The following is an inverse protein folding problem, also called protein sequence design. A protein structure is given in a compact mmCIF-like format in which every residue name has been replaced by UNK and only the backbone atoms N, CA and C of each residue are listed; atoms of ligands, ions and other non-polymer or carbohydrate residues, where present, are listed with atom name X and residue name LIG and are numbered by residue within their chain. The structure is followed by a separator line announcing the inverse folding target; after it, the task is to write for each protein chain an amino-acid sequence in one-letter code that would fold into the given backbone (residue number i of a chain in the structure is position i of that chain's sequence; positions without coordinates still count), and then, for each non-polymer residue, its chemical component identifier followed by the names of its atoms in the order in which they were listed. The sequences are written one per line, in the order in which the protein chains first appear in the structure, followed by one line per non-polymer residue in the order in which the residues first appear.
data_IF_019086253925
#
_entry.id   IF_019086253925
#
_cell.length_a   1.000
_cell.length_b   1.000
_cell.length_c   1.000
_cell.angle_alpha   90.00
_cell.angle_beta   90.00
_cell.angle_gamma   90.00
#
_symmetry.space_group_name_H-M   'P 1'
#
loop_
_entity.id
_entity.type
_entity.pdbx_description
1 polymer ?
#
# COMPACT_ATOMS: atom_id res chain seq x y z
N UNK A 1 0.60 -11.09 15.54
CA UNK A 1 -0.28 -11.15 13.96
C UNK A 1 0.18 -11.16 12.98
N UNK A 2 0.91 -11.82 12.03
CA UNK A 2 0.90 -11.48 10.89
C UNK A 2 -0.44 -10.71 9.84
N UNK A 3 0.66 -9.60 9.05
CA UNK A 3 -0.36 -9.11 8.06
C UNK A 3 0.07 -9.49 6.41
N UNK A 4 -1.15 -9.78 6.21
CA UNK A 4 -1.06 -10.10 4.77
C UNK A 4 -0.53 -9.38 3.59
N UNK A 5 0.06 -9.58 2.75
CA UNK A 5 0.54 -9.08 1.78
C UNK A 5 0.77 -9.71 0.41
N UNK A 6 0.81 -9.30 -0.69
CA UNK A 6 1.00 -9.72 -1.69
C UNK A 6 2.56 -9.71 -1.98
N UNK A 7 2.86 -10.77 -3.22
CA UNK A 7 4.31 -11.59 -3.15
C UNK A 7 4.62 -9.89 -3.98
N UNK A 8 3.93 -9.40 -5.14
CA UNK A 8 4.34 -7.55 -5.74
C UNK A 8 4.57 -7.15 -4.61
N UNK A 9 3.73 -7.07 -3.43
CA UNK A 9 3.46 -5.71 -2.71
C UNK A 9 5.22 -5.55 -1.84
N UNK A 10 5.15 -7.30 -1.39
CA UNK A 10 6.62 -7.20 -0.62
C UNK A 10 7.72 -6.70 -1.41
N UNK A 11 7.55 -7.44 -2.43
CA UNK A 11 9.24 -6.91 -3.33
C UNK A 11 8.81 -5.47 -3.95
N UNK A 12 7.72 -4.95 -3.83
CA UNK A 12 8.01 -3.31 -3.69
C UNK A 12 8.57 -2.77 -2.38
N UNK A 13 7.89 -3.04 -1.57
CA UNK A 13 8.52 -2.09 -0.19
C UNK A 13 10.12 -2.89 0.04
N UNK A 14 10.49 -4.12 -0.08
CA UNK A 14 11.69 -4.46 -0.16
C UNK A 14 12.89 -3.53 -0.81
N UNK A 15 12.50 -3.26 -1.99
CA UNK A 15 13.19 -2.67 -2.99
C UNK A 15 13.04 -1.49 -2.59
N UNK A 16 12.05 -0.79 -1.85
CA UNK A 16 12.44 0.50 -1.48
C UNK A 16 13.48 0.49 -0.52
N UNK A 17 13.19 -0.15 0.89
CA UNK A 17 13.95 -0.40 1.68
C UNK A 17 15.65 -0.35 1.15
N UNK A 18 15.81 -1.29 0.30
CA UNK A 18 17.24 -1.29 -0.22
C UNK A 18 17.70 0.14 -0.97
N UNK A 19 16.89 0.55 -1.68
CA UNK A 19 17.26 2.12 -2.70
C UNK A 19 17.41 3.20 -1.66
N UNK A 20 16.50 3.29 -0.10
CA UNK A 20 17.11 4.06 0.75
C UNK A 20 18.23 3.53 1.58
N UNK A 21 18.65 2.60 1.94
CA UNK A 21 19.99 1.90 2.49
C UNK A 21 21.21 2.11 1.49
N UNK A 22 20.95 1.97 0.00
CA UNK A 22 22.08 1.85 -0.53
C UNK A 22 22.74 2.81 -1.32
N UNK A 23 21.65 3.91 -1.40
CA UNK A 23 21.40 5.09 -2.94
C UNK A 23 21.37 6.15 -1.58
N UNK A 24 20.05 6.26 -1.09
CA UNK A 24 19.64 7.35 -0.76
C UNK A 24 19.93 8.28 0.70
N UNK A 25 20.85 6.94 1.63
CA UNK A 25 21.45 7.69 2.60
C UNK A 25 22.78 7.61 2.31
N UNK A 26 23.35 7.23 1.49
CA UNK A 26 24.57 7.40 0.81
C UNK A 26 24.84 9.33 0.16
N UNK A 27 23.62 9.33 -0.64
CA UNK A 27 23.64 10.91 -1.09
C UNK A 27 23.44 11.79 -0.38
N UNK A 28 22.94 11.74 1.00
CA UNK A 28 22.62 12.42 2.22
C UNK A 28 23.41 12.68 2.85
N UNK A 29 24.09 11.81 3.19
CA UNK A 29 25.44 12.01 4.12
C UNK A 29 26.98 12.81 3.37
N UNK A 30 27.08 12.47 1.86
CA UNK A 30 27.45 13.18 0.82
C UNK A 30 27.19 14.41 0.81
N UNK A 31 25.99 14.83 0.77
CA UNK A 31 25.38 16.30 0.48
C UNK A 31 25.43 17.14 2.45
N UNK A 32 25.42 16.13 3.13
CA UNK A 32 25.95 17.03 4.40
C UNK A 32 27.18 17.24 4.45
N UNK A 33 28.19 16.56 4.02
CA UNK A 33 29.61 16.83 4.16
C UNK A 33 29.86 18.11 3.44
N UNK A 34 29.63 17.83 2.04
CA UNK A 34 29.79 18.92 1.27
C UNK A 34 28.98 20.33 1.87
N UNK A 35 27.85 20.52 2.41
CA UNK A 35 27.41 21.38 2.97
C UNK A 35 27.97 22.06 3.79
N UNK A 36 28.96 20.81 4.64
CA UNK A 36 29.62 21.84 6.29
C UNK A 36 31.20 22.15 5.06
N UNK A 37 31.59 21.78 4.30
CA UNK A 37 33.02 22.19 3.66
C UNK A 37 32.63 23.50 3.00
N UNK A 38 31.08 23.93 2.93
CA UNK A 38 30.81 25.71 2.87
C UNK A 38 31.38 26.96 3.92
N UNK A 39 31.26 26.44 4.74
CA UNK A 39 32.11 26.84 6.57
C UNK A 39 30.89 27.23 7.38
N UNK A 40 30.20 28.18 7.43
CA UNK A 40 29.58 28.97 8.10
C UNK A 40 27.94 27.80 8.04
N UNK A 41 28.13 26.67 8.98
CA UNK A 41 26.86 25.68 9.36
C UNK A 41 25.67 26.52 9.63
N UNK A 42 25.62 27.65 10.77
CA UNK A 42 24.41 28.48 11.36
C UNK A 42 23.60 28.84 10.57
N UNK A 43 24.13 29.54 9.14
CA UNK A 43 23.21 29.72 8.06
C UNK A 43 23.23 29.09 7.05
N UNK A 44 23.40 28.02 7.45
CA UNK A 44 23.49 27.25 6.39
C UNK A 44 22.46 26.19 6.05
N UNK A 45 21.42 26.80 4.92
CA UNK A 45 19.83 26.21 4.38
C UNK A 45 20.29 24.78 3.62
N UNK A 46 21.14 24.59 2.78
CA UNK A 46 22.08 23.61 2.65
C UNK A 46 21.90 22.17 3.46
N UNK A 47 22.46 22.81 4.49
CA UNK A 47 23.12 21.83 5.36
C UNK A 47 21.63 21.22 5.77
N UNK A 48 21.06 22.26 6.40
CA UNK A 48 19.73 22.52 7.29
C UNK A 48 18.89 21.22 6.50
N UNK A 49 18.76 22.01 5.44
CA UNK A 49 17.83 20.88 4.23
C UNK A 49 18.45 19.28 3.95
N UNK A 50 19.71 19.29 3.73
CA UNK A 50 20.55 17.52 4.16
C UNK A 50 20.26 16.96 5.13
N UNK A 51 19.92 17.48 6.50
CA UNK A 51 19.64 17.36 7.57
C UNK A 51 18.12 16.51 7.72
N UNK A 52 17.08 17.06 7.21
CA UNK A 52 16.48 16.93 7.22
C UNK A 52 15.43 15.91 6.52
N UNK A 53 16.41 15.70 5.02
CA UNK A 53 16.38 14.48 4.32
C UNK A 53 16.32 13.40 5.43
N UNK A 54 17.78 13.93 5.76
CA UNK A 54 18.76 12.49 6.48
C UNK A 54 17.29 11.50 7.54
N UNK A 55 16.52 12.62 8.28
CA UNK A 55 15.99 12.67 9.17
C UNK A 55 14.75 11.60 8.77
N UNK A 56 14.23 12.29 7.32
CA UNK A 56 13.52 11.37 6.75
C UNK A 56 13.43 10.00 6.67
N UNK A 57 15.05 10.12 5.91
CA UNK A 57 14.89 8.48 5.21
C UNK A 57 15.55 7.69 6.17
N UNK A 58 16.08 8.42 7.53
CA UNK A 58 16.58 7.20 7.91
C UNK A 58 14.63 6.71 9.17
N UNK A 59 14.28 7.55 8.94
CA UNK A 59 12.50 7.56 9.77
C UNK A 59 11.79 6.24 9.02
N UNK A 60 11.93 6.48 7.30
CA UNK A 60 11.48 5.39 6.35
C UNK A 60 12.11 4.34 7.03
N UNK A 61 13.46 4.13 6.72
CA UNK A 61 14.06 2.87 6.96
C UNK A 61 13.21 2.15 7.82
N UNK A 62 13.47 3.07 9.24
CA UNK A 62 13.05 2.00 10.63
C UNK A 62 11.61 1.67 10.75
N UNK A 63 10.73 2.03 10.02
CA UNK A 63 9.43 1.95 9.62
C UNK A 63 9.18 1.09 8.42
N UNK A 64 10.04 1.01 7.15
CA UNK A 64 9.75 -0.04 6.55
C UNK A 64 10.43 -1.27 7.15
N UNK A 65 11.57 -1.55 7.87
CA UNK A 65 11.70 -2.41 8.60
C UNK A 65 11.45 -3.13 9.61
N UNK A 66 10.71 -2.61 10.11
CA UNK A 66 9.67 -2.78 11.03
C UNK A 66 8.35 -3.46 10.23
N UNK A 67 7.44 -2.95 9.25
CA UNK A 67 6.66 -3.42 8.62
C UNK A 67 6.90 -4.58 7.57
N UNK A 68 8.20 -4.77 7.33
CA UNK A 68 8.41 -5.90 6.77
C UNK A 68 8.61 -7.20 7.78
N UNK A 69 9.31 -7.01 8.83
CA UNK A 69 8.95 -7.85 10.27
C UNK A 69 7.80 -8.47 10.48
N UNK A 70 6.52 -7.99 10.30
CA UNK A 70 5.44 -8.27 10.59
C UNK A 70 4.50 -8.54 9.33
N UNK A 71 4.91 -8.39 8.07
CA UNK A 71 4.05 -8.91 6.95
C UNK A 71 4.32 -10.39 7.33
N UNK A 72 3.18 -10.80 6.16
CA UNK A 72 3.06 -12.36 5.86
C UNK A 72 2.77 -12.28 4.33
N UNK A 73 3.94 -12.79 3.49
CA UNK A 73 3.46 -12.91 1.76
C UNK A 73 2.39 -14.38 1.49
N UNK A 74 1.27 -13.50 1.22
CA UNK A 74 0.33 -14.77 0.54
C UNK A 74 0.67 -15.28 -0.70
N UNK A 75 0.87 -16.40 -1.24
CA UNK A 75 0.96 -16.70 -1.97
C UNK A 75 -0.34 -17.31 -3.49
N UNK A 76 0.52 -16.33 -4.61
CA UNK A 76 -0.77 -16.52 -5.31
C UNK A 76 -1.64 -17.32 -5.14
N UNK A 77 -2.74 -17.04 -5.69
CA UNK A 77 -4.29 -17.81 -6.01
C UNK A 77 -4.10 -18.45 -7.43
N UNK A 78 -3.79 -19.86 -7.21
CA UNK A 78 -3.84 -20.80 -8.95
C UNK A 78 -5.34 -20.94 -9.07
N UNK A 79 -6.14 -20.92 -8.83
CA UNK A 79 -7.65 -21.40 -9.36
C UNK A 79 -8.43 -19.79 -8.47
N UNK A 80 -9.34 -19.44 -9.50
CA UNK A 80 -9.84 -18.64 -9.02
C UNK A 80 -11.30 -18.82 -8.14
N UNK A 81 -11.46 -18.93 -6.92
CA UNK A 81 -12.12 -19.33 -6.08
C UNK A 81 -13.51 -18.37 -5.79
N UNK A 82 -14.95 -19.68 -5.47
CA UNK A 82 -16.03 -19.40 -5.54
C UNK A 82 -16.31 -17.69 -4.47
N UNK A 83 -15.69 -17.70 -3.32
CA UNK A 83 -15.78 -16.78 -2.52
C UNK A 83 -15.00 -15.38 -2.58
N UNK A 84 -15.55 -14.06 -2.19
CA UNK A 84 -14.16 -13.28 -2.36
C UNK A 84 -13.31 -13.41 -1.06
N UNK A 85 -12.10 -13.59 -1.54
CA UNK A 85 -11.07 -13.57 -0.30
C UNK A 85 -10.08 -12.91 -0.68
N UNK A 86 -9.04 -12.82 -0.16
CA UNK A 86 -7.60 -11.89 -0.22
C UNK A 86 -6.72 -12.16 -1.35
N UNK A 87 -6.49 -10.80 -2.14
CA UNK A 87 -5.87 -11.76 -3.76
C UNK A 87 -6.92 -11.75 -4.85
N UNK A 88 -7.91 -11.95 -4.75
CA UNK A 88 -8.75 -11.92 -6.04
C UNK A 88 -9.21 -10.36 -6.30
N UNK A 89 -9.46 -10.34 -7.96
CA UNK A 89 -10.46 -8.99 -8.50
C UNK A 89 -11.94 -9.06 -8.05
N UNK A 90 -12.45 -7.97 -7.80
CA UNK A 90 -13.77 -8.19 -7.82
C UNK A 90 -14.43 -7.10 -8.63
N UNK A 91 -15.11 -7.97 -9.55
CA UNK A 91 -15.74 -7.01 -10.52
C UNK A 91 -17.14 -6.61 -9.99
N UNK A 92 -17.70 -5.60 -9.76
CA UNK A 92 -18.73 -4.86 -8.98
C UNK A 92 -19.20 -3.95 -9.80
N UNK A 93 -20.67 -3.77 -9.56
CA UNK A 93 -21.58 -3.41 -10.01
C UNK A 93 -22.16 -2.16 -8.98
N UNK A 94 -22.32 -0.73 -9.13
CA UNK A 94 -22.52 -0.02 -8.60
C UNK A 94 -24.81 0.49 -8.45
N UNK A 95 -25.40 -0.11 -7.56
CA UNK A 95 -26.48 -0.20 -7.86
C UNK A 95 -27.33 1.02 -7.60
N UNK A 96 -26.65 2.27 -7.23
CA UNK A 96 -27.49 3.70 -7.22
C UNK A 96 -26.49 4.31 -8.82
N UNK A 97 -25.36 4.39 -9.17
CA UNK A 97 -25.23 4.60 -9.99
C UNK A 97 -25.06 4.23 -11.43
N UNK A 98 -25.17 2.81 -11.89
CA UNK A 98 -24.86 1.65 -12.83
C UNK A 98 -23.04 1.39 -13.29
N UNK A 99 -22.35 2.32 -12.59
CA UNK A 99 -21.10 2.35 -13.00
C UNK A 99 -20.87 1.10 -12.75
N UNK A 100 -19.13 0.18 -13.23
CA UNK A 100 -18.83 -0.81 -13.30
C UNK A 100 -17.69 -0.86 -12.83
N UNK A 101 -17.24 -0.97 -11.52
CA UNK A 101 -15.53 -0.85 -10.92
C UNK A 101 -15.02 -2.21 -10.60
N UNK A 102 -13.50 -2.37 -10.91
CA UNK A 102 -13.08 -3.45 -10.51
C UNK A 102 -11.78 -3.46 -9.32
N UNK A 103 -11.82 -4.33 -8.60
CA UNK A 103 -10.84 -3.77 -6.96
C UNK A 103 -10.06 -5.12 -6.87
N UNK A 104 -8.75 -5.11 -6.82
CA UNK A 104 -8.21 -6.26 -6.43
C UNK A 104 -8.00 -5.79 -4.64
N UNK A 105 -8.29 -7.16 -4.07
CA UNK A 105 -8.08 -7.16 -2.29
C UNK A 105 -6.84 -7.38 -1.94
N UNK A 106 -6.01 -6.63 -1.44
CA UNK A 106 -4.85 -6.40 -1.13
C UNK A 106 -4.45 -6.19 0.29
N UNK A 107 -3.30 -6.27 0.43
CA UNK A 107 -2.85 -5.83 1.85
C UNK A 107 -3.13 -4.24 2.66
N UNK A 108 -2.80 -3.58 3.51
CA UNK A 108 -3.15 -2.57 4.58
C UNK A 108 -1.87 -1.50 3.80
N UNK A 109 -0.78 -2.06 3.64
CA UNK A 109 0.16 -1.66 3.28
C UNK A 109 0.97 -1.68 1.24
N UNK A 110 -0.20 -2.15 0.97
CA UNK A 110 -0.32 -1.82 -0.66
C UNK A 110 -1.41 -1.70 -1.11
N UNK A 111 -2.48 -0.98 -0.46
CA UNK A 111 -3.41 -0.62 -1.20
C UNK A 111 -3.83 0.75 -1.59
N UNK A 112 -3.99 0.85 -2.96
CA UNK A 112 -4.04 2.36 -3.37
C UNK A 112 -5.57 2.08 -4.50
N UNK A 113 -6.38 2.83 -4.22
CA UNK A 113 -7.35 2.73 -4.90
C UNK A 113 -7.43 3.68 -6.29
N UNK A 114 -6.82 4.36 -6.57
CA UNK A 114 -6.42 4.93 -7.79
C UNK A 114 -6.02 3.94 -8.81
N UNK A 115 -5.59 2.98 -8.13
CA UNK A 115 -4.74 2.00 -8.85
C UNK A 115 -5.64 0.92 -9.22
N UNK A 116 -7.21 1.05 -8.48
CA UNK A 116 -7.35 -0.33 -8.55
C UNK A 116 -7.79 -1.09 -7.13
N UNK A 117 -6.84 -0.76 -6.33
CA UNK A 117 -6.40 -1.79 -5.00
C UNK A 117 -7.26 -1.73 -3.83
N UNK A 118 -7.99 -2.26 -2.90
CA UNK A 118 -8.41 -1.41 -1.71
C UNK A 118 -7.69 -2.60 -0.69
N UNK A 119 -7.97 -2.62 0.52
CA UNK A 119 -6.96 -3.19 1.78
C UNK A 119 -7.88 -3.75 2.11
N UNK A 120 -7.73 -5.29 2.15
CA UNK A 120 -8.55 -5.85 3.20
C UNK A 120 -9.34 -5.84 4.55
N UNK A 121 -8.61 -4.55 5.21
CA UNK A 121 -9.14 -4.07 6.45
C UNK A 121 -10.22 -2.95 5.85
N UNK A 122 -10.18 -2.45 4.23
CA UNK A 122 -11.22 -1.39 4.14
C UNK A 122 -12.60 -1.73 4.64
N UNK A 123 -13.60 -0.85 4.55
CA UNK A 123 -15.19 -1.52 4.69
C UNK A 123 -15.69 -2.03 3.55
N UNK A 124 -14.96 -1.66 2.30
CA UNK A 124 -15.32 -2.43 1.17
C UNK A 124 -15.18 -3.90 0.99
N UNK A 125 -13.67 -4.08 1.70
CA UNK A 125 -13.22 -5.07 1.10
C UNK A 125 -14.09 -6.11 2.66
N UNK A 126 -14.09 -5.57 3.64
CA UNK A 126 -15.15 -6.47 4.78
C UNK A 126 -16.36 -6.88 4.46
N UNK A 127 -17.08 -5.66 3.54
CA UNK A 127 -18.54 -6.33 3.10
C UNK A 127 -18.56 -7.51 1.79
N UNK A 128 -16.95 -7.67 1.16
CA UNK A 128 -17.08 -8.30 0.13
C UNK A 128 -16.77 -9.94 0.58
N UNK A 129 -15.60 -9.94 1.43
CA UNK A 129 -15.01 -11.15 2.12
C UNK A 129 -16.22 -12.19 2.53
N UNK A 130 -16.29 -13.37 1.83
CA UNK A 130 -17.25 -14.82 2.15
C UNK A 130 -18.24 -14.77 1.00
N UNK A 131 -17.98 -13.08 0.24
CA UNK A 131 -19.77 -13.34 -0.63
C UNK A 131 -18.88 -13.69 -1.92
N UNK A 132 -20.22 -13.82 -2.96
CA UNK A 132 -20.14 -15.15 -3.88
C UNK A 132 -20.62 -14.16 -5.41
N UNK A 133 -20.01 -14.20 -6.19
CA UNK A 133 -21.03 -13.37 -7.52
C UNK A 133 -22.53 -13.37 -7.29
N UNK A 134 -23.35 -12.59 -7.83
CA UNK A 134 -24.62 -12.40 -8.19
C UNK A 134 -24.99 -11.72 -6.55
N UNK A 135 -24.21 -11.58 -5.05
CA UNK A 135 -24.33 -11.20 -4.10
C UNK A 135 -24.12 -9.48 -3.99
N UNK A 136 -25.39 -8.98 -3.20
CA UNK A 136 -25.41 -7.77 -3.02
C UNK A 136 -25.01 -7.21 -1.44
N UNK A 137 -24.14 -6.34 -1.94
CA UNK A 137 -23.54 -6.06 -0.28
C UNK A 137 -23.62 -4.29 -0.61
N UNK A 138 -23.74 -3.95 1.02
CA UNK A 138 -24.06 -2.36 1.52
C UNK A 138 -22.90 -2.57 2.77
N UNK A 139 -21.87 -0.93 2.22
CA UNK A 139 -20.90 -0.19 2.14
C UNK A 139 -21.27 1.20 2.92
N UNK A 140 -21.00 0.97 4.15
CA UNK A 140 -20.77 2.29 4.58
C UNK A 140 -19.93 3.49 4.75
N UNK A 141 -19.95 4.28 3.85
CA UNK A 141 -18.57 5.38 3.78
C UNK A 141 -18.73 6.84 3.89
N UNK A 142 -17.78 7.49 4.71
CA UNK A 142 -18.21 8.89 5.11
C UNK A 142 -18.70 9.74 4.24
N UNK A 143 -18.96 9.28 3.01
CA UNK A 143 -20.00 9.97 1.99
C UNK A 143 -21.46 9.61 1.66
N UNK A 144 -21.73 8.21 2.65
CA UNK A 144 -23.01 7.73 2.52
C UNK A 144 -22.76 5.96 2.48
N UNK A 145 -23.81 6.12 2.65
CA UNK A 145 -23.97 4.32 1.87
C UNK A 145 -23.77 4.15 0.09
N UNK A 146 -23.37 2.99 0.01
CA UNK A 146 -23.23 2.89 -1.06
C UNK A 146 -23.87 0.92 -1.45
N UNK A 147 -24.47 0.73 -2.36
CA UNK A 147 -24.29 -0.62 -2.60
C UNK A 147 -24.04 -1.69 -4.11
N UNK A 148 -23.51 -2.59 -4.09
CA UNK A 148 -22.50 -3.31 -4.80
C UNK A 148 -23.60 -4.78 -5.00
N UNK A 149 -23.28 -5.34 -6.85
CA UNK A 149 -23.71 -6.52 -6.63
C UNK A 149 -21.92 -6.93 -7.29
N UNK A 150 -22.30 -8.00 -7.00
CA UNK A 150 -21.44 -8.90 -7.43
C UNK A 150 -21.06 -9.37 -8.67
N UNK A 151 -20.11 -8.53 -9.86
CA UNK A 151 -20.62 -9.31 -11.41
C UNK A 151 -19.45 -10.85 -10.76
N UNK A 152 -18.40 -10.43 -10.93
CA UNK A 152 -17.45 -11.10 -11.64
C UNK A 152 -16.08 -11.68 -9.96
N UNK A 153 -15.59 -12.33 -9.98
CA UNK A 153 -14.47 -13.03 -9.38
C UNK A 153 -13.40 -13.65 -10.57
N UNK A 154 -12.25 -12.68 -10.35
CA UNK A 154 -10.74 -13.09 -10.71
C UNK A 154 -10.16 -12.98 -9.86
N UNK A 155 -8.94 -13.85 -10.71
CA UNK A 155 -7.23 -13.70 -9.67
C UNK A 155 -6.10 -13.14 -10.78
#
# INVERSE_FOLDING_TARGET
MKIPITPEGFEKLKKELERLIKVERREVVKAIEEARAHGDISENAEYESAKERQAFIEGRIQELSHLLSQVEVQPPLKEVPDKVQFGVVVKLLNLDTEEVVSYRIVGPYEADPSEGTVSINSPLARALIGKEIGDEVKVKTPSGEKRYEILDIDI
#
